data_IF_811054728753
#
_entry.id   IF_811054728753
#
_cell.length_a   1.000
_cell.length_b   1.000
_cell.length_c   1.000
_cell.angle_alpha   90.00
_cell.angle_beta   90.00
_cell.angle_gamma   90.00
#
_symmetry.space_group_name_H-M   'P 1'
#
loop_
_entity.id
_entity.type
_entity.pdbx_description
1 polymer ?
#
# COMPACT_ATOMS: atom_id res chain seq x y z
N UNK A 1 -9.29 -27.08 -19.22
CA UNK A 1 -10.53 -27.73 -17.80
C UNK A 1 -9.41 -28.03 -16.45
N UNK A 2 -8.94 -27.44 -15.33
CA UNK A 2 -7.92 -27.79 -14.28
C UNK A 2 -6.96 -26.61 -14.43
N UNK A 3 -7.14 -25.77 -14.53
CA UNK A 3 -6.18 -24.47 -14.37
C UNK A 3 -6.37 -23.98 -12.66
N UNK A 4 -7.22 -24.71 -12.25
CA UNK A 4 -6.84 -24.02 -10.62
C UNK A 4 -5.99 -25.09 -10.02
N UNK A 5 -5.44 -25.88 -10.67
CA UNK A 5 -4.25 -26.52 -10.05
C UNK A 5 -2.68 -26.34 -10.63
N UNK A 6 -2.66 -25.49 -11.29
CA UNK A 6 -1.21 -24.99 -11.94
C UNK A 6 -0.99 -23.08 -11.13
N UNK A 7 -1.67 -23.42 -9.74
CA UNK A 7 -1.18 -22.03 -9.11
C UNK A 7 0.17 -22.14 -8.34
N UNK A 8 0.90 -21.61 -8.85
CA UNK A 8 2.07 -21.38 -7.23
C UNK A 8 1.56 -21.09 -5.98
N UNK A 9 2.00 -21.65 -5.28
CA UNK A 9 1.55 -21.15 -3.74
C UNK A 9 2.02 -19.71 -3.20
N UNK A 10 1.07 -18.96 -3.14
CA UNK A 10 1.22 -17.53 -2.47
C UNK A 10 1.00 -17.78 -0.91
N UNK A 11 2.34 -17.20 0.21
CA UNK A 11 1.79 -16.32 1.11
C UNK A 11 1.89 -15.72 1.36
N UNK A 12 0.25 -15.40 2.10
CA UNK A 12 0.10 -14.17 2.39
C UNK A 12 0.40 -13.75 3.86
N UNK A 13 0.78 -12.70 4.02
CA UNK A 13 0.78 -11.78 5.69
C UNK A 13 -0.63 -11.73 6.75
N UNK A 14 -0.42 -12.05 7.64
CA UNK A 14 -1.64 -12.16 8.71
C UNK A 14 -2.33 -10.70 8.43
N UNK A 15 -3.49 -10.73 8.39
CA UNK A 15 -4.10 -9.42 8.74
C UNK A 15 -4.23 -8.88 6.93
N UNK A 16 -5.40 -7.77 7.16
CA UNK A 16 -5.57 -6.81 5.83
C UNK A 16 -4.54 -5.97 5.82
N UNK A 17 -3.59 -5.61 6.59
CA UNK A 17 -2.93 -4.43 6.63
C UNK A 17 -1.28 -4.79 6.93
N UNK A 18 -0.92 -5.32 5.64
CA UNK A 18 0.47 -5.75 6.26
C UNK A 18 1.60 -5.41 6.83
N UNK A 19 1.92 -3.80 6.74
CA UNK A 19 3.00 -3.28 7.33
C UNK A 19 2.86 -2.68 8.71
N UNK A 20 1.56 -3.00 9.49
CA UNK A 20 1.17 -2.51 10.49
C UNK A 20 0.49 -3.70 11.31
N UNK A 21 0.46 -4.82 10.46
CA UNK A 21 -0.45 -6.33 11.75
C UNK A 21 -2.10 -5.93 11.79
N UNK A 22 -2.35 -5.51 10.73
CA UNK A 22 -3.67 -4.71 10.73
C UNK A 22 -4.48 -4.04 11.17
N UNK A 23 -3.11 -3.22 11.91
CA UNK A 23 -3.63 -1.69 12.57
C UNK A 23 -4.11 -0.62 11.04
N UNK A 24 -4.93 0.19 11.72
CA UNK A 24 -5.24 1.25 10.45
C UNK A 24 -3.68 2.44 10.76
N UNK A 25 -3.99 2.79 9.35
CA UNK A 25 -2.91 4.10 9.42
C UNK A 25 -3.44 5.34 10.19
N UNK A 26 -2.80 6.66 10.53
CA UNK A 26 -3.63 7.33 11.12
C UNK A 26 -3.69 8.85 10.00
N UNK A 27 -3.91 9.76 10.45
CA UNK A 27 -4.09 10.95 9.91
C UNK A 27 -2.67 11.64 9.85
N UNK A 28 -1.80 11.33 10.91
CA UNK A 28 -0.76 12.43 10.56
C UNK A 28 0.23 11.21 9.76
N UNK A 29 -0.02 10.26 9.13
CA UNK A 29 0.62 9.91 8.48
C UNK A 29 0.49 10.64 6.99
N UNK A 30 -0.62 10.12 7.14
CA UNK A 30 -1.28 11.16 5.83
C UNK A 30 -0.56 12.89 5.02
N UNK A 31 -0.51 13.11 6.50
CA UNK A 31 -0.14 14.40 6.60
C UNK A 31 1.34 14.89 6.48
N UNK A 32 2.20 13.36 7.02
CA UNK A 32 3.45 13.69 6.56
C UNK A 32 3.85 13.24 4.92
N UNK A 33 2.71 12.84 4.31
CA UNK A 33 3.23 12.68 2.91
C UNK A 33 2.51 14.06 2.45
N UNK A 34 1.54 14.72 2.59
CA UNK A 34 0.87 15.90 2.01
C UNK A 34 2.49 16.67 1.87
N UNK A 35 2.69 16.54 3.53
CA UNK A 35 3.66 18.07 3.85
C UNK A 35 5.10 17.48 2.43
N UNK A 36 5.50 16.16 2.32
CA UNK A 36 6.29 15.98 1.93
C UNK A 36 6.41 16.74 0.21
N UNK A 37 4.79 15.99 -0.07
CA UNK A 37 4.47 16.47 -1.67
C UNK A 37 4.36 17.56 -2.07
N UNK A 38 4.10 18.52 -0.77
CA UNK A 38 3.84 20.27 -0.89
C UNK A 38 5.41 20.90 -0.68
N UNK A 39 6.37 20.08 -0.33
CA UNK A 39 7.84 20.67 -0.02
C UNK A 39 8.93 20.61 -1.65
N UNK A 40 9.45 21.26 -1.70
CA UNK A 40 10.67 20.94 -2.94
C UNK A 40 11.25 19.63 -2.76
N UNK A 41 11.49 18.60 -1.84
CA UNK A 41 11.82 17.66 -1.71
C UNK A 41 11.41 16.84 -2.89
N UNK A 42 10.10 16.96 -3.36
CA UNK A 42 9.29 15.96 -4.33
C UNK A 42 9.48 16.64 -5.58
N UNK A 43 10.01 17.75 -5.70
CA UNK A 43 9.68 18.32 -6.50
C UNK A 43 10.13 17.72 -8.00
N UNK A 44 10.60 17.25 -8.74
CA UNK A 44 10.16 16.10 -9.90
C UNK A 44 8.78 14.89 -9.40
N UNK A 45 7.80 14.76 -9.04
CA UNK A 45 6.94 13.97 -8.06
C UNK A 45 5.92 14.86 -8.81
N UNK A 46 5.14 14.51 -10.27
CA UNK A 46 4.38 15.13 -10.94
C UNK A 46 3.01 14.19 -11.41
N UNK A 47 1.93 14.02 -11.42
CA UNK A 47 1.19 13.51 -12.42
C UNK A 47 0.77 11.59 -12.11
N UNK A 48 1.07 11.59 -10.79
CA UNK A 48 1.31 9.99 -10.30
C UNK A 48 0.24 9.95 -8.85
N UNK A 49 -0.14 8.78 -8.88
CA UNK A 49 -0.92 8.38 -7.69
C UNK A 49 -0.32 7.54 -6.69
N UNK A 50 -0.49 8.00 -5.46
CA UNK A 50 0.64 7.34 -4.12
C UNK A 50 -0.21 6.75 -3.05
N UNK A 51 -0.19 5.66 -3.11
CA UNK A 51 -0.62 4.92 -2.28
C UNK A 51 -0.11 5.12 -0.59
N UNK A 52 -0.45 4.86 0.55
CA UNK A 52 -0.24 4.99 2.05
C UNK A 52 -1.09 4.60 2.74
N UNK A 53 -1.45 2.81 2.66
CA UNK A 53 -2.43 2.44 2.76
C UNK A 53 -2.08 1.03 3.37
N UNK A 54 -0.52 1.08 3.71
CA UNK A 54 0.00 -0.05 4.50
C UNK A 54 -0.01 -1.44 3.81
N UNK A 55 -0.12 -1.30 2.83
CA UNK A 55 -0.25 -2.38 1.42
C UNK A 55 -1.57 -2.95 1.59
N UNK A 56 -2.49 -2.24 2.02
CA UNK A 56 -4.26 -3.07 2.36
C UNK A 56 -4.92 -3.51 0.73
N UNK A 57 -4.14 -2.16 -0.42
CA UNK A 57 -4.77 -2.19 -1.98
C UNK A 57 -4.20 -3.36 -2.66
N UNK A 58 -2.91 -4.17 -1.91
CA UNK A 58 -2.64 -4.80 -2.85
C UNK A 58 -2.82 -6.94 -2.35
N UNK A 59 -3.74 -6.66 -1.37
CA UNK A 59 -4.26 -8.08 -0.69
C UNK A 59 -5.68 -8.07 -1.09
N UNK A 60 -6.19 -6.93 -1.78
CA UNK A 60 -7.62 -6.63 -1.95
C UNK A 60 -7.47 -6.91 -3.89
N UNK A 61 -7.78 -8.40 -3.60
CA UNK A 61 -7.68 -9.04 -5.38
C UNK A 61 -9.03 -9.54 -5.43
#
# INVERSE_FOLDING_TARGET
RHLEEIQEPVEFPEGKIPLTDGKPGTSEQVAQLVLFLASDASSHITGTEMWIDGGESLLKA
#
